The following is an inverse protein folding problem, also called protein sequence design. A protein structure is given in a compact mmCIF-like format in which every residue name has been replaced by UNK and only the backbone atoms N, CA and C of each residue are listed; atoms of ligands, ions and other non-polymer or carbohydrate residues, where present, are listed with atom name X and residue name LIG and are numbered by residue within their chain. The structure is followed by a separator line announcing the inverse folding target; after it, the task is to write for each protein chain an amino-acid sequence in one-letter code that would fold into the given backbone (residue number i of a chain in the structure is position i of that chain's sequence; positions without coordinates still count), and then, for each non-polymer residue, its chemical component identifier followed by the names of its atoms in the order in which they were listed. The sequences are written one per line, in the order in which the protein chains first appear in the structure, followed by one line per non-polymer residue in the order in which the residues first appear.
data_IF_071973417250
#
_entry.id   IF_071973417250
#
_cell.length_a   1.000
_cell.length_b   1.000
_cell.length_c   1.000
_cell.angle_alpha   90.00
_cell.angle_beta   90.00
_cell.angle_gamma   90.00
#
_symmetry.space_group_name_H-M   'P 1'
#
loop_
_entity.id
_entity.type
_entity.pdbx_description
1 polymer ?
#
# COMPACT_ATOMS: atom_id res chain seq x y z
N UNK A 1 4.34 -9.54 25.16
CA UNK A 1 5.32 -8.96 24.48
C UNK A 1 4.99 -8.52 23.23
N UNK A 2 4.99 -7.27 22.96
CA UNK A 2 4.48 -6.50 21.44
C UNK A 2 5.53 -6.38 20.41
N UNK A 3 4.93 -7.19 19.18
CA UNK A 3 6.50 -7.29 18.41
C UNK A 3 5.62 -6.57 17.37
N UNK A 4 6.32 -5.90 16.18
CA UNK A 4 6.25 -5.35 14.75
C UNK A 4 6.84 -6.80 14.32
N UNK A 5 6.33 -7.43 13.40
CA UNK A 5 6.91 -8.49 12.30
C UNK A 5 7.34 -8.10 11.03
N UNK A 6 6.92 -6.59 10.49
CA UNK A 6 6.98 -6.03 9.40
C UNK A 6 5.77 -5.30 8.98
N UNK A 7 5.59 -4.71 7.70
CA UNK A 7 4.63 -3.23 7.30
C UNK A 7 3.57 -4.45 6.64
N UNK A 8 2.45 -3.70 7.30
CA UNK A 8 1.14 -4.85 6.64
C UNK A 8 0.94 -4.15 5.45
N UNK A 9 0.85 -2.92 5.71
CA UNK A 9 -0.01 -1.98 4.30
C UNK A 9 0.72 -0.33 4.39
N UNK A 10 0.68 0.18 2.90
CA UNK A 10 1.30 1.56 3.06
C UNK A 10 -0.11 2.27 1.98
N UNK A 11 -0.58 2.79 3.13
CA UNK A 11 -1.84 3.56 2.46
C UNK A 11 -1.70 5.37 1.93
N UNK A 12 -1.57 5.99 0.99
CA UNK A 12 -1.71 7.42 0.94
C UNK A 12 -2.86 7.84 0.20
N UNK A 13 -2.92 9.22 0.06
CA UNK A 13 -4.18 9.44 -0.13
C UNK A 13 -3.60 10.48 -1.54
N UNK A 14 -4.24 10.59 -2.58
CA UNK A 14 -4.12 11.83 -3.77
C UNK A 14 -4.97 12.60 -4.32
N UNK A 15 -5.05 13.63 -4.76
CA UNK A 15 -6.24 14.20 -5.00
C UNK A 15 -6.47 13.74 -6.99
N UNK A 16 -5.71 12.97 -7.39
CA UNK A 16 -6.12 12.34 -8.64
C UNK A 16 -5.88 10.56 -8.50
N UNK A 17 -6.23 9.88 -7.70
CA UNK A 17 -5.89 8.71 -7.34
C UNK A 17 -5.33 7.41 -8.84
N UNK A 18 -6.39 7.81 -9.08
CA UNK A 18 -5.95 7.14 -10.99
C UNK A 18 -5.16 7.35 -11.52
N UNK A 19 -4.76 9.17 -11.60
CA UNK A 19 -3.74 9.59 -12.47
C UNK A 19 -2.48 8.60 -11.79
N UNK A 20 -2.49 8.51 -10.41
CA UNK A 20 -1.04 8.55 -9.51
C UNK A 20 -1.37 6.87 -9.65
N UNK A 21 -1.68 6.32 -9.74
CA UNK A 21 -2.03 4.70 -9.41
C UNK A 21 -1.95 4.85 -11.01
N UNK A 22 -1.96 5.01 -12.26
CA UNK A 22 -1.46 4.62 -13.43
C UNK A 22 0.51 5.10 -13.34
N UNK A 23 0.59 6.49 -13.37
CA UNK A 23 1.94 6.55 -13.15
C UNK A 23 2.97 5.27 -12.63
N UNK A 24 2.32 4.93 -11.08
CA UNK A 24 3.38 3.59 -10.58
C UNK A 24 2.84 2.17 -11.10
N UNK A 25 2.46 2.10 -11.75
CA UNK A 25 1.86 1.10 -12.94
C UNK A 25 2.86 1.53 -13.76
N UNK A 26 3.14 2.15 -14.39
CA UNK A 26 3.51 2.52 -15.77
C UNK A 26 5.46 2.57 -15.29
N UNK A 27 5.65 3.35 -14.38
CA UNK A 27 6.89 3.85 -14.25
C UNK A 27 7.85 2.69 -13.09
N UNK A 28 6.81 2.18 -12.48
CA UNK A 28 7.24 1.09 -11.39
C UNK A 28 7.00 -0.46 -11.47
N UNK A 29 6.26 -0.69 -12.60
CA UNK A 29 5.74 -1.97 -12.70
C UNK A 29 4.74 -2.51 -11.64
N UNK A 30 4.16 -1.90 -10.71
CA UNK A 30 3.63 -2.44 -9.86
C UNK A 30 1.91 -2.56 -10.48
N UNK A 31 1.28 -3.62 -10.12
CA UNK A 31 0.40 -4.35 -10.54
C UNK A 31 -0.86 -3.73 -10.21
N UNK A 32 -1.34 -2.55 -10.21
CA UNK A 32 -2.23 -1.83 -9.42
C UNK A 32 -3.32 -2.26 -10.00
N UNK A 33 -4.21 -3.00 -9.08
CA UNK A 33 -5.65 -3.61 -9.25
C UNK A 33 -6.74 -2.50 -9.07
N UNK A 34 -8.05 -3.21 -9.45
CA UNK A 34 -9.01 -2.60 -10.06
C UNK A 34 -9.39 -1.28 -8.29
N UNK A 35 -9.40 -2.04 -6.97
CA UNK A 35 -9.40 -1.60 -5.92
C UNK A 35 -8.39 -0.09 -5.55
N UNK A 36 -7.33 -0.06 -6.98
CA UNK A 36 -6.66 0.97 -6.41
C UNK A 36 -4.97 0.69 -5.68
N UNK A 37 -5.13 -0.30 -5.46
CA UNK A 37 -3.74 -1.02 -4.56
C UNK A 37 -2.86 -2.39 -5.38
N UNK A 38 -1.80 -2.60 -4.53
CA UNK A 38 -1.27 -4.36 -4.93
C UNK A 38 -0.98 -4.43 -3.58
N UNK A 39 -1.10 -5.98 -3.83
CA UNK A 39 -0.55 -6.81 -2.53
C UNK A 39 0.92 -7.40 -2.87
N UNK A 40 1.59 -7.22 -2.10
CA UNK A 40 3.02 -7.38 -1.96
C UNK A 40 3.62 -8.23 -0.94
N UNK A 41 3.38 -10.03 -1.74
CA UNK A 41 3.98 -11.10 -0.93
C UNK A 41 5.32 -11.34 -0.92
N UNK A 42 5.77 -11.26 0.67
CA UNK A 42 6.62 -11.52 0.94
C UNK A 42 7.76 -12.50 0.87
N UNK A 43 8.83 -12.29 -0.04
CA UNK A 43 9.87 -13.63 -0.28
C UNK A 43 11.19 -13.84 0.33
N UNK A 44 11.67 -14.48 0.20
CA UNK A 44 12.87 -14.89 0.85
C UNK A 44 13.82 -14.43 -0.01
N UNK A 45 15.29 -14.88 0.09
CA UNK A 45 16.59 -14.74 -1.07
C UNK A 45 16.48 -15.22 -2.31
N UNK A 46 15.63 -16.42 -1.96
CA UNK A 46 15.34 -17.48 -3.50
C UNK A 46 14.37 -16.94 -3.86
N UNK A 47 13.30 -16.11 -3.67
CA UNK A 47 12.30 -15.63 -4.04
C UNK A 47 11.12 -16.49 -3.78
N UNK A 48 11.09 -17.48 -2.72
CA UNK A 48 9.78 -18.15 -2.15
C UNK A 48 8.87 -17.51 -1.10
N UNK A 49 7.74 -17.60 -1.41
CA UNK A 49 7.01 -17.10 -0.10
C UNK A 49 7.42 -17.27 1.70
N UNK A 50 7.68 -15.96 2.50
CA UNK A 50 7.27 -16.14 3.39
C UNK A 50 6.73 -16.15 4.64
N UNK A 51 5.32 -15.76 4.21
CA UNK A 51 4.10 -16.24 5.09
C UNK A 51 3.69 -14.64 5.41
N UNK A 52 3.85 -13.61 4.33
CA UNK A 52 3.47 -12.05 4.64
C UNK A 52 3.47 -11.68 3.45
N UNK A 53 2.81 -10.62 4.31
CA UNK A 53 2.08 -9.74 2.38
C UNK A 53 2.05 -8.21 3.12
N UNK A 54 2.35 -7.10 2.06
CA UNK A 54 2.29 -6.08 2.29
C UNK A 54 1.62 -5.15 1.52
N UNK A 55 0.09 -4.83 1.82
CA UNK A 55 -0.70 -3.96 1.02
C UNK A 55 -0.37 -2.43 0.72
N UNK A 56 -0.34 -2.43 -0.59
CA UNK A 56 -0.06 -0.91 -1.04
C UNK A 56 -1.10 -0.28 -1.65
N UNK A 57 -1.48 1.07 -1.14
CA UNK A 57 -3.03 1.43 -2.27
C UNK A 57 -3.19 3.00 -2.04
N UNK A 58 -3.51 3.62 -3.12
CA UNK A 58 -3.27 5.29 -2.93
C UNK A 58 -5.02 5.23 -3.09
N UNK A 59 -5.12 6.12 -2.25
CA UNK A 59 -7.21 6.63 -1.95
C UNK A 59 -7.00 8.24 -2.52
N UNK A 60 -8.60 8.69 -2.60
CA UNK A 60 -9.04 9.69 -2.95
C UNK A 60 -8.46 10.47 -1.62
N UNK A 61 -7.80 11.47 -2.25
CA UNK A 61 -7.56 12.51 -1.07
C UNK A 61 -8.48 13.42 -0.02
N UNK A 62 -10.12 13.28 -1.03
CA UNK A 62 -11.44 13.31 -0.19
C UNK A 62 -11.77 12.62 0.82
N UNK A 63 -11.09 11.01 0.84
CA UNK A 63 -11.61 10.16 1.54
C UNK A 63 -11.47 10.23 2.96
N UNK A 64 -12.20 9.46 3.85
CA UNK A 64 -11.97 10.17 5.21
C UNK A 64 -11.07 8.41 6.10
N UNK A 65 -10.58 7.61 5.11
CA UNK A 65 -10.11 6.27 5.66
C UNK A 65 -8.95 6.64 6.45
N UNK A 66 -8.60 7.76 6.74
CA UNK A 66 -7.72 8.00 7.97
C UNK A 66 -8.35 8.94 9.07
N UNK A 67 -9.35 8.93 9.00
CA UNK A 67 -10.03 10.03 9.90
C UNK A 67 -9.90 9.64 11.43
N UNK A 68 -9.31 10.31 12.20
CA UNK A 68 -9.65 12.07 12.55
C UNK A 68 -8.47 12.51 12.14
N UNK A 69 -7.50 11.91 11.51
CA UNK A 69 -5.74 12.21 11.17
C UNK A 69 -6.25 13.00 9.83
N UNK A 70 -5.61 14.09 9.82
CA UNK A 70 -4.92 15.15 8.70
C UNK A 70 -3.90 14.32 7.39
N UNK A 71 -3.70 13.23 8.31
CA UNK A 71 -2.66 12.78 7.29
C UNK A 71 -2.59 12.68 5.86
N UNK A 72 -1.94 12.46 5.17
CA UNK A 72 -1.76 11.95 3.29
C UNK A 72 -1.64 10.52 3.40
N UNK A 73 -0.57 9.92 4.33
CA UNK A 73 -0.57 8.73 4.64
C UNK A 73 -0.65 7.90 6.19
N UNK A 74 -0.53 6.69 5.81
CA UNK A 74 -0.85 5.35 6.95
C UNK A 74 0.24 4.16 6.59
N UNK A 75 0.89 4.56 7.50
CA UNK A 75 1.93 2.81 7.36
C UNK A 75 0.72 1.94 8.83
N UNK A 76 0.56 0.88 8.47
CA UNK A 76 0.54 -0.40 9.18
C UNK A 76 1.26 -1.10 9.46
N UNK A 77 1.52 -1.61 10.58
CA UNK A 77 2.23 -2.62 11.25
C UNK A 77 1.88 -3.89 11.60
N UNK A 78 2.21 -4.88 10.97
CA UNK A 78 2.27 -6.24 11.75
C UNK A 78 2.98 -6.87 13.27
#
# INVERSE_FOLDING_TARGET
MKRVTGIGGIFFKAKDAPALQAWYKRHLGIDVQEWGGAAFTWTDGDGKPVGGTTIWSIGSAQGDQFAPSNATFMINYR
#
